data_IF_501065786983
#
_entry.id   IF_501065786983
#
_cell.length_a   1.000
_cell.length_b   1.000
_cell.length_c   1.000
_cell.angle_alpha   90.00
_cell.angle_beta   90.00
_cell.angle_gamma   90.00
#
_symmetry.space_group_name_H-M   'P 1'
#
loop_
_entity.id
_entity.type
_entity.pdbx_description
1 polymer ?
#
# COMPACT_ATOMS: atom_id res chain seq x y z
N UNK A 1 31.46 1.29 3.67
CA UNK A 1 31.13 2.07 2.29
C UNK A 1 29.45 1.30 2.51
N UNK A 2 28.60 1.41 3.03
CA UNK A 2 27.30 0.83 3.39
C UNK A 2 26.76 0.39 1.58
N UNK A 3 26.49 -0.86 0.93
CA UNK A 3 26.15 -1.04 -0.54
C UNK A 3 24.79 -0.65 -0.32
N UNK A 4 24.40 0.44 -0.13
CA UNK A 4 22.62 0.21 -0.55
C UNK A 4 22.30 -0.91 -1.40
N UNK A 5 21.08 -1.60 -1.12
CA UNK A 5 20.97 -2.52 -1.63
C UNK A 5 19.70 -2.23 -2.53
N UNK A 6 19.72 -2.40 -3.87
CA UNK A 6 18.77 -2.02 -5.21
C UNK A 6 17.91 -2.53 -4.31
N UNK A 7 17.10 -1.68 -5.18
CA UNK A 7 15.26 -1.95 -4.75
C UNK A 7 15.15 -2.80 -5.43
N UNK A 8 15.47 -3.65 -6.75
CA UNK A 8 14.92 -5.01 -6.81
C UNK A 8 15.25 -6.32 -5.74
N UNK A 9 16.50 -5.90 -5.43
CA UNK A 9 17.01 -7.21 -4.17
C UNK A 9 16.39 -6.76 -3.23
N UNK A 10 15.89 -5.84 -3.04
CA UNK A 10 14.73 -5.36 -1.30
C UNK A 10 13.56 -6.01 -2.10
N UNK A 11 13.11 -5.49 -2.42
CA UNK A 11 11.88 -6.80 -3.22
C UNK A 11 11.91 -7.98 -3.25
N UNK A 12 12.52 -8.28 -3.37
CA UNK A 12 12.99 -9.88 -3.66
C UNK A 12 13.42 -10.22 -1.79
N UNK A 13 14.15 -9.82 -1.28
CA UNK A 13 14.16 -9.96 0.34
C UNK A 13 12.78 -9.78 0.77
N UNK A 14 12.24 -8.79 0.96
CA UNK A 14 10.61 -8.79 1.45
C UNK A 14 9.61 -9.91 0.98
N UNK A 15 9.62 -10.30 -0.21
CA UNK A 15 8.91 -11.21 -0.79
C UNK A 15 9.19 -12.50 -0.84
N UNK A 16 10.60 -13.26 -0.72
CA UNK A 16 11.25 -14.47 -0.41
C UNK A 16 11.43 -14.66 1.20
N UNK A 17 12.22 -13.38 1.55
CA UNK A 17 12.44 -13.93 2.97
C UNK A 17 12.43 -12.70 3.87
N UNK A 18 11.19 -12.28 4.13
CA UNK A 18 10.66 -11.83 4.59
C UNK A 18 11.15 -11.07 5.94
N UNK A 19 11.27 -12.30 7.18
CA UNK A 19 11.91 -12.15 8.33
C UNK A 19 13.46 -11.76 8.13
N UNK A 20 14.15 -11.62 7.62
CA UNK A 20 15.40 -11.29 7.30
C UNK A 20 15.10 -9.74 6.92
N UNK A 21 14.83 -9.50 5.85
CA UNK A 21 14.41 -8.08 5.29
C UNK A 21 13.89 -7.12 6.37
N UNK A 22 13.21 -7.33 7.28
CA UNK A 22 12.71 -6.60 7.73
C UNK A 22 13.93 -6.09 9.09
N UNK A 23 14.81 -7.21 9.47
CA UNK A 23 15.80 -7.04 10.37
C UNK A 23 17.06 -5.94 9.97
N UNK A 24 16.79 -6.07 8.64
CA UNK A 24 17.95 -5.05 7.35
C UNK A 24 17.04 -3.60 7.57
N UNK A 25 15.75 -3.90 7.06
CA UNK A 25 14.79 -2.51 7.07
C UNK A 25 15.03 -1.49 8.13
N UNK A 26 15.02 -2.49 9.52
CA UNK A 26 14.94 -1.61 10.49
C UNK A 26 16.13 -0.66 11.23
N UNK A 27 17.05 -1.30 10.50
CA UNK A 27 18.81 -1.14 11.07
C UNK A 27 19.13 0.57 9.86
N UNK A 28 18.64 0.65 8.95
CA UNK A 28 18.60 1.56 8.00
C UNK A 28 18.44 2.90 8.56
N UNK A 29 18.95 4.01 8.19
CA UNK A 29 18.39 5.16 8.45
C UNK A 29 17.51 5.16 7.18
N UNK A 30 16.47 6.23 7.69
CA UNK A 30 15.26 6.43 6.19
C UNK A 30 14.83 7.81 6.99
N UNK A 31 13.80 8.47 5.96
CA UNK A 31 13.24 9.71 6.36
C UNK A 31 11.98 9.36 5.40
N UNK A 32 10.95 9.96 6.15
CA UNK A 32 9.37 9.89 4.97
C UNK A 32 9.29 10.32 3.78
N UNK A 33 10.58 11.67 3.45
CA UNK A 33 10.78 11.65 2.18
C UNK A 33 11.80 10.76 1.09
N UNK A 34 12.67 9.60 1.78
CA UNK A 34 13.47 9.14 1.19
C UNK A 34 12.52 8.15 0.73
N UNK A 35 11.43 7.39 1.80
CA UNK A 35 10.33 6.61 1.68
C UNK A 35 9.44 6.71 0.61
N UNK A 36 9.21 7.81 0.45
CA UNK A 36 7.71 8.47 -0.25
C UNK A 36 8.53 8.23 -1.67
N UNK A 37 9.50 8.61 -1.74
CA UNK A 37 10.04 9.19 -3.19
C UNK A 37 10.82 7.96 -3.98
N UNK A 38 11.67 7.15 -2.70
CA UNK A 38 12.28 6.07 -3.42
C UNK A 38 11.29 4.50 -3.52
N UNK A 39 10.33 4.74 -2.70
CA UNK A 39 9.70 3.20 -2.78
C UNK A 39 8.29 3.55 -3.07
N UNK A 40 7.18 4.36 -2.02
CA UNK A 40 5.96 4.19 -2.19
C UNK A 40 5.71 4.70 -3.50
N UNK A 41 6.26 5.68 -3.98
CA UNK A 41 5.28 6.53 -5.42
C UNK A 41 5.92 5.68 -6.87
N UNK A 42 6.99 5.04 -6.56
CA UNK A 42 7.56 4.20 -7.54
C UNK A 42 6.80 3.03 -7.81
N UNK A 43 6.91 2.22 -6.36
CA UNK A 43 5.94 1.05 -6.94
C UNK A 43 4.42 1.10 -6.78
N UNK A 44 3.57 2.39 -5.97
CA UNK A 44 2.18 2.21 -6.14
C UNK A 44 1.75 2.76 -7.41
N UNK A 45 2.43 2.93 -8.24
CA UNK A 45 2.66 3.77 -9.68
C UNK A 45 1.71 2.39 -10.56
N UNK A 46 2.89 1.27 -10.03
CA UNK A 46 2.75 -0.31 -11.10
C UNK A 46 1.05 -0.37 -11.39
N UNK A 47 0.25 -0.43 -10.28
CA UNK A 47 -1.31 -0.74 -10.53
C UNK A 47 -2.07 0.25 -11.30
N UNK A 48 -1.98 1.57 -11.18
CA UNK A 48 -2.61 2.57 -12.17
C UNK A 48 -1.97 2.44 -13.43
N UNK A 49 -0.57 2.65 -13.86
CA UNK A 49 -0.31 2.26 -14.93
C UNK A 49 -0.52 1.19 -15.56
N UNK A 50 -1.27 0.00 -14.84
CA UNK A 50 -1.48 -1.45 -15.64
C UNK A 50 -3.49 -1.07 -15.91
N UNK A 51 -3.45 -0.47 -15.12
CA UNK A 51 -4.95 0.11 -15.09
C UNK A 51 -5.53 0.40 -16.37
N UNK A 52 -4.19 1.87 -16.88
CA UNK A 52 -4.37 2.42 -18.69
C UNK A 52 -4.63 1.47 -19.81
N UNK A 53 -4.25 0.24 -19.50
CA UNK A 53 -3.97 -0.30 -20.39
C UNK A 53 -5.63 -1.83 -20.45
N UNK A 54 -5.72 -2.23 -18.95
CA UNK A 54 -6.55 -3.09 -18.91
C UNK A 54 -8.34 -2.55 -18.73
N UNK A 55 -7.93 -1.09 -18.63
CA UNK A 55 -9.59 -0.90 -18.88
C UNK A 55 -9.68 0.19 -20.06
N UNK A 56 -8.91 0.34 -20.70
CA UNK A 56 -8.58 0.74 -22.37
C UNK A 56 -10.22 0.95 -22.97
N UNK A 57 -10.91 0.09 -22.95
CA UNK A 57 -12.12 -0.33 -23.40
C UNK A 57 -13.13 0.60 -23.10
N UNK A 58 -12.87 1.00 -22.02
CA UNK A 58 -14.25 1.88 -20.98
C UNK A 58 -13.37 3.27 -21.76
N UNK A 59 -13.00 3.62 -22.68
CA UNK A 59 -12.79 5.22 -23.37
C UNK A 59 -11.39 5.37 -22.48
N UNK A 60 -10.57 6.01 -23.20
CA UNK A 60 -9.22 6.50 -22.56
C UNK A 60 -9.14 7.76 -21.44
N UNK A 61 -10.65 8.55 -21.65
CA UNK A 61 -10.58 9.47 -20.72
C UNK A 61 -11.26 8.42 -19.08
N UNK A 62 -11.83 7.23 -19.01
CA UNK A 62 -12.15 6.85 -18.25
C UNK A 62 -10.96 5.93 -17.38
N UNK A 63 -10.32 5.83 -18.72
CA UNK A 63 -9.35 4.52 -17.97
C UNK A 63 -7.88 5.52 -17.03
N UNK A 64 -7.68 7.17 -17.78
CA UNK A 64 -7.07 7.87 -16.64
C UNK A 64 -7.48 8.36 -15.80
N UNK A 65 -8.65 8.61 -15.38
CA UNK A 65 -9.20 9.15 -14.26
C UNK A 65 -9.32 8.28 -13.37
N UNK A 66 -9.31 6.85 -13.62
CA UNK A 66 -9.29 5.71 -12.99
C UNK A 66 -8.06 5.44 -12.11
N UNK A 67 -6.49 6.00 -13.08
CA UNK A 67 -5.81 5.56 -12.89
C UNK A 67 -4.98 6.81 -11.76
N UNK A 68 -5.12 8.24 -12.39
CA UNK A 68 -4.53 9.37 -11.09
C UNK A 68 -5.39 9.27 -10.23
N UNK A 69 -6.66 8.93 -10.25
CA UNK A 69 -7.80 8.47 -8.81
C UNK A 69 -6.81 7.32 -8.46
N UNK A 70 -6.96 6.12 -8.76
CA UNK A 70 -6.52 5.19 -7.72
C UNK A 70 -4.84 5.43 -6.99
N UNK A 71 -3.60 6.16 -8.12
CA UNK A 71 -2.23 6.26 -7.36
C UNK A 71 -2.78 7.34 -6.66
N UNK A 72 -3.30 8.57 -6.69
CA UNK A 72 -3.30 9.45 -5.43
C UNK A 72 -3.90 8.92 -4.29
N UNK A 73 -5.13 8.28 -4.11
CA UNK A 73 -5.92 7.43 -3.18
C UNK A 73 -4.64 6.26 -2.52
N UNK A 74 -3.98 6.00 -3.49
CA UNK A 74 -2.71 4.43 -2.94
C UNK A 74 -2.02 5.63 -2.16
N UNK A 75 -1.39 6.30 -2.22
CA UNK A 75 -0.32 7.61 -1.39
C UNK A 75 -1.28 8.14 -0.40
N UNK A 76 -2.33 8.87 -0.48
CA UNK A 76 -3.25 9.27 0.72
C UNK A 76 -2.93 7.91 1.77
N UNK A 77 -3.80 6.49 1.15
CA UNK A 77 -3.89 5.56 2.02
C UNK A 77 -2.75 4.97 3.02
N UNK A 78 -1.83 5.36 2.15
CA UNK A 78 -0.31 4.39 2.85
C UNK A 78 0.06 5.36 3.50
N UNK A 79 -0.26 6.83 3.89
CA UNK A 79 0.39 7.89 4.74
C UNK A 79 -0.75 7.89 5.96
N UNK A 80 -2.11 8.04 5.79
CA UNK A 80 -2.93 7.81 6.91
C UNK A 80 -2.96 6.47 7.48
N UNK A 81 -2.98 5.42 6.98
CA UNK A 81 -2.22 4.20 7.38
C UNK A 81 -1.34 4.19 8.22
N UNK A 82 -0.14 4.57 7.87
CA UNK A 82 1.11 5.08 8.77
C UNK A 82 1.23 5.65 9.97
N UNK A 83 0.16 6.57 9.95
CA UNK A 83 -0.35 7.44 10.96
C UNK A 83 -1.26 6.59 12.40
N UNK A 84 -2.16 5.67 11.35
CA UNK A 84 -2.56 5.32 12.41
C UNK A 84 -1.54 3.92 13.31
N UNK A 85 -0.69 3.74 12.26
CA UNK A 85 0.10 2.44 12.70
C UNK A 85 0.83 2.84 14.25
N UNK A 86 1.01 4.52 13.69
CA UNK A 86 2.24 4.98 14.61
C UNK A 86 1.16 5.52 16.27
N UNK A 87 -0.06 5.91 16.30
CA UNK A 87 -1.25 6.37 16.80
C UNK A 87 -1.21 5.08 17.66
N UNK A 88 -1.48 3.91 17.12
CA UNK A 88 -1.64 2.70 17.63
C UNK A 88 -0.77 1.94 18.37
N UNK A 89 0.56 1.81 17.89
CA UNK A 89 1.66 1.93 19.01
C UNK A 89 1.80 1.87 19.94
N UNK A 90 1.56 2.53 21.28
CA UNK A 90 1.73 2.44 22.54
C UNK A 90 0.50 1.81 22.96
N UNK A 91 -0.48 1.63 22.54
CA UNK A 91 -1.78 1.02 23.02
C UNK A 91 -1.48 -0.94 23.13
N UNK A 92 -0.28 -0.62 22.39
CA UNK A 92 0.16 -2.27 22.17
C UNK A 92 1.76 -2.42 22.21
N UNK A 93 1.77 -1.62 23.23
CA UNK A 93 3.44 -1.98 24.12
C UNK A 93 4.56 -1.15 23.25
N UNK A 94 4.18 -0.83 22.03
CA UNK A 94 5.24 -0.59 21.03
C UNK A 94 5.69 1.01 21.20
N UNK A 95 6.63 1.87 20.69
CA UNK A 95 6.58 3.77 20.70
C UNK A 95 6.51 4.27 20.23
N UNK A 96 5.96 5.55 19.92
CA UNK A 96 5.59 6.75 18.68
C UNK A 96 6.72 6.51 17.73
N UNK A 97 7.21 6.36 16.54
CA UNK A 97 8.02 6.63 15.70
C UNK A 97 7.26 6.35 14.21
N UNK A 98 7.15 7.58 13.48
CA UNK A 98 6.01 7.71 12.22
C UNK A 98 7.09 7.06 11.45
N UNK A 99 8.34 7.40 11.05
CA UNK A 99 9.25 6.27 9.83
C UNK A 99 9.26 5.24 10.35
N UNK A 100 9.36 4.65 11.33
CA UNK A 100 9.03 3.23 11.74
C UNK A 100 8.06 2.65 11.00
N UNK A 101 6.50 3.06 11.56
CA UNK A 101 5.38 3.10 11.03
C UNK A 101 5.50 2.94 9.81
N UNK A 102 5.69 4.08 9.09
CA UNK A 102 5.62 4.43 7.52
C UNK A 102 6.72 3.22 6.82
N UNK A 103 7.60 2.75 7.67
CA UNK A 103 8.68 1.55 7.07
C UNK A 103 7.58 0.44 6.60
N UNK A 104 6.89 0.22 7.98
CA UNK A 104 6.04 -1.12 8.01
C UNK A 104 5.28 -0.86 7.54
N UNK A 105 4.57 -0.31 6.99
CA UNK A 105 3.37 0.58 5.95
C UNK A 105 3.83 0.05 4.70
N UNK A 106 4.54 0.88 3.95
CA UNK A 106 5.28 1.36 3.06
C UNK A 106 5.84 -0.48 2.29
N UNK A 107 6.67 -1.06 3.05
CA UNK A 107 6.99 -2.32 2.69
C UNK A 107 6.11 -3.21 2.51
N UNK A 108 5.51 -3.42 3.31
CA UNK A 108 4.51 -4.63 3.92
C UNK A 108 3.98 -4.63 2.24
N UNK A 109 3.02 -2.96 1.71
CA UNK A 109 2.31 -3.42 0.57
C UNK A 109 2.74 -3.72 -0.99
N UNK A 110 4.63 -4.08 -0.72
CA UNK A 110 5.13 -4.13 -1.96
C UNK A 110 4.32 -5.36 -2.56
N UNK A 111 4.23 -6.53 -2.03
CA UNK A 111 3.15 -7.55 -3.13
C UNK A 111 2.47 -6.79 -3.20
N UNK A 112 1.72 -6.32 -3.09
CA UNK A 112 0.29 -5.56 -3.54
C UNK A 112 0.59 -4.85 -4.61
N UNK A 113 0.93 -4.08 -4.33
CA UNK A 113 1.62 -2.85 -5.40
C UNK A 113 2.34 -3.50 -7.03
N UNK A 114 3.58 -4.28 -6.65
CA UNK A 114 3.59 -5.72 -7.59
C UNK A 114 2.38 -6.36 -8.51
N UNK A 115 1.66 -7.07 -7.50
CA UNK A 115 0.66 -7.72 -7.90
C UNK A 115 -0.59 -6.38 -8.80
N UNK A 116 -0.45 -5.43 -8.47
CA UNK A 116 -1.42 -4.18 -9.32
C UNK A 116 -0.88 -4.61 -11.00
N UNK A 117 0.24 -4.75 -11.65
CA UNK A 117 0.74 -5.44 -13.02
C UNK A 117 -0.67 -6.21 -13.52
N UNK A 118 -1.17 -6.96 -12.61
CA UNK A 118 -2.78 -7.84 -12.85
C UNK A 118 -3.79 -7.17 -13.17
N UNK A 119 -3.81 -5.88 -13.26
CA UNK A 119 -4.92 -5.28 -13.49
C UNK A 119 -4.63 -4.77 -15.15
N UNK A 120 -3.78 -4.99 -15.90
CA UNK A 120 -3.99 -5.27 -17.46
C UNK A 120 -5.29 -6.36 -17.76
N UNK A 121 -5.03 -7.54 -16.84
CA UNK A 121 -6.46 -8.22 -17.01
C UNK A 121 -7.93 -7.92 -16.50
N UNK A 122 -7.68 -6.63 -16.47
CA UNK A 122 -8.98 -6.40 -16.15
C UNK A 122 -9.81 -6.50 -14.98
N UNK A 123 -10.52 -6.72 -14.66
CA UNK A 123 -11.35 -7.60 -13.57
C UNK A 123 -11.10 -8.66 -13.32
N UNK A 124 -10.19 -9.59 -13.80
CA UNK A 124 -9.68 -10.87 -13.57
C UNK A 124 -8.46 -10.74 -12.85
N UNK A 125 -7.87 -9.44 -12.85
CA UNK A 125 -6.56 -8.94 -12.08
C UNK A 125 -6.73 -8.68 -10.76
N UNK A 126 -8.17 -8.10 -9.79
CA UNK A 126 -8.51 -8.13 -9.06
C UNK A 126 -8.28 -9.18 -7.87
N UNK A 127 -8.71 -10.30 -8.44
CA UNK A 127 -8.18 -11.47 -7.39
C UNK A 127 -6.28 -11.80 -6.90
N UNK A 128 -6.15 -11.22 -8.34
CA UNK A 128 -4.98 -11.75 -7.80
C UNK A 128 -3.87 -10.21 -6.49
N UNK A 129 -4.40 -8.85 -7.05
CA UNK A 129 -4.69 -8.05 -6.12
C UNK A 129 -5.04 -8.12 -4.54
N UNK A 130 -5.91 -9.12 -4.59
CA UNK A 130 -6.80 -9.28 -3.32
C UNK A 130 -5.54 -10.65 -2.90
N UNK A 131 -5.17 -11.33 -3.47
CA UNK A 131 -4.56 -12.52 -2.68
C UNK A 131 -3.06 -12.00 -2.54
N UNK A 132 -2.48 -11.27 -3.30
CA UNK A 132 -1.27 -10.40 -2.78
C UNK A 132 -1.75 -9.07 -1.63
N UNK A 133 -2.42 -8.79 -1.40
CA UNK A 133 -2.77 -8.29 -0.26
C UNK A 133 -2.41 -8.80 1.07
N UNK A 134 -3.46 -10.03 0.65
CA UNK A 134 -3.36 -11.33 2.06
C UNK A 134 -1.63 -11.55 2.44
N UNK A 135 -1.13 -12.05 1.52
CA UNK A 135 0.15 -11.66 2.04
C UNK A 135 1.08 -10.63 2.41
N UNK A 136 0.85 -9.17 1.62
CA UNK A 136 0.90 -7.96 2.43
C UNK A 136 0.80 -7.82 3.67
N UNK A 137 -0.30 -8.10 4.45
CA UNK A 137 -0.89 -8.48 5.80
C UNK A 137 -0.30 -9.57 6.20
N UNK A 138 0.35 -10.49 6.14
CA UNK A 138 1.45 -11.38 6.88
C UNK A 138 2.70 -10.80 6.88
N UNK A 139 3.21 -10.18 5.76
CA UNK A 139 4.40 -9.85 6.06
C UNK A 139 4.84 -8.45 7.27
N UNK A 140 3.02 -7.64 7.24
CA UNK A 140 3.05 -6.53 7.90
C UNK A 140 2.86 -7.09 9.15
N UNK A 141 2.14 -8.53 9.58
CA UNK A 141 2.59 -8.76 11.11
C UNK A 141 3.80 -9.72 11.60
N UNK A 142 5.00 -10.00 10.48
CA UNK A 142 6.00 -9.96 10.97
C UNK A 142 6.93 -8.67 11.22
N UNK A 143 6.67 -7.72 10.60
CA UNK A 143 7.65 -6.40 10.38
C UNK A 143 7.21 -5.48 11.77
N UNK A 144 5.75 -5.96 12.19
CA UNK A 144 5.31 -5.59 13.61
C UNK A 144 6.14 -5.53 14.93
N UNK A 145 6.49 -6.88 15.56
CA UNK A 145 7.70 -6.88 16.28
C UNK A 145 9.20 -6.09 16.18
N UNK A 146 9.34 -5.94 14.66
CA UNK A 146 10.61 -5.42 14.65
C UNK A 146 11.20 -4.24 14.61
N UNK A 147 10.02 -3.66 14.39
CA UNK A 147 9.49 -1.99 13.50
C UNK A 147 9.33 -1.49 14.84
N UNK A 148 8.41 -2.19 15.36
CA UNK A 148 7.51 -1.60 16.25
C UNK A 148 7.77 -1.40 17.81
N UNK A 149 8.62 -2.84 18.24
CA UNK A 149 8.80 -3.51 19.29
C UNK A 149 7.65 -3.74 20.31
N UNK A 150 6.50 -4.24 19.39
CA UNK A 150 5.22 -4.80 20.21
C UNK A 150 5.68 -5.96 20.84
N UNK A 151 5.43 -6.12 21.83
CA UNK A 151 5.11 -8.18 22.24
C UNK A 151 4.49 -8.82 21.24
N UNK A 152 5.08 -10.09 21.54
CA UNK A 152 4.76 -10.99 20.65
C UNK A 152 2.99 -11.60 20.90
N UNK A 153 2.55 -11.48 21.97
CA UNK A 153 1.15 -11.70 22.37
C UNK A 153 0.23 -10.63 22.07
N UNK A 154 0.92 -9.09 21.74
CA UNK A 154 0.06 -8.23 21.43
C UNK A 154 0.17 -7.77 19.31
N UNK A 155 1.26 -8.83 19.06
CA UNK A 155 1.08 -8.34 17.46
C UNK A 155 0.03 -8.71 16.72
N UNK A 156 -0.65 -9.87 17.10
CA UNK A 156 -2.12 -10.06 16.28
C UNK A 156 -3.03 -9.06 16.48
N UNK A 157 -3.64 -9.17 17.57
CA UNK A 157 -4.45 -8.00 17.46
C UNK A 157 -4.23 -6.65 17.23
N UNK A 158 -2.86 -5.94 17.31
CA UNK A 158 -2.56 -5.15 16.74
C UNK A 158 -2.33 -5.32 15.39
N UNK A 159 -1.98 -6.11 14.40
CA UNK A 159 -2.14 -6.26 13.29
C UNK A 159 -3.42 -6.47 12.74
N UNK A 160 -4.63 -7.09 13.31
CA UNK A 160 -5.79 -6.94 12.90
C UNK A 160 -6.33 -5.73 13.07
N UNK A 161 -6.42 -4.94 13.92
CA UNK A 161 -6.65 -3.87 14.22
C UNK A 161 -6.07 -2.49 12.74
N UNK A 162 -4.93 -2.86 12.40
CA UNK A 162 -4.29 -2.27 11.25
C UNK A 162 -4.97 -2.54 10.25
N UNK A 163 -5.17 -4.51 9.94
CA UNK A 163 -5.72 -4.80 9.08
C UNK A 163 -7.36 -3.94 8.34
N UNK A 164 -7.95 -3.89 9.56
CA UNK A 164 -9.61 -3.57 9.04
C UNK A 164 -9.70 -2.20 8.75
N UNK A 165 -8.50 -1.11 9.78
CA UNK A 165 -8.31 0.03 8.83
C UNK A 165 -8.27 0.21 7.77
N UNK A 166 -7.31 -0.77 7.36
CA UNK A 166 -6.78 -1.28 5.75
C UNK A 166 -7.87 -1.42 4.75
N UNK A 167 -8.73 -1.93 5.61
CA UNK A 167 -9.91 -2.18 4.94
C UNK A 167 -10.52 -1.46 4.53
N UNK A 168 -11.18 -0.66 5.97
CA UNK A 168 -12.27 0.39 5.55
C UNK A 168 -11.55 1.62 4.97
N UNK A 169 -10.28 1.82 4.84
CA UNK A 169 -9.26 3.07 4.40
C UNK A 169 -9.93 2.90 2.67
N UNK A 170 -9.45 1.37 2.28
CA UNK A 170 -9.65 0.79 0.98
C UNK A 170 -11.07 0.78 0.04
N UNK A 171 -12.73 0.69 0.95
CA UNK A 171 -13.70 1.03 0.56
C UNK A 171 -13.51 1.83 0.34
N UNK A 172 -13.21 3.13 1.26
CA UNK A 172 -13.54 4.70 1.26
C UNK A 172 -12.99 5.19 0.17
N UNK A 173 -11.64 4.56 -0.54
CA UNK A 173 -11.03 5.41 -1.39
C UNK A 173 -11.92 5.04 -2.74
N UNK A 174 -11.97 3.53 -2.83
CA UNK A 174 -12.76 2.92 -3.82
C UNK A 174 -14.25 3.71 -3.79
N UNK A 175 -14.77 3.98 -2.81
CA UNK A 175 -16.36 4.93 -3.02
C UNK A 175 -15.81 6.24 -3.47
N UNK A 176 -15.06 7.05 -3.10
CA UNK A 176 -14.50 8.43 -3.44
C UNK A 176 -14.17 7.81 -5.04
N UNK A 177 -13.72 6.83 -5.68
CA UNK A 177 -13.97 6.75 -6.79
C UNK A 177 -14.46 6.36 -7.92
N UNK A 178 -15.44 5.82 -7.24
CA UNK A 178 -16.95 5.60 -8.35
C UNK A 178 -17.61 6.46 -8.08
N UNK A 179 -17.94 7.23 -6.69
CA UNK A 179 -18.85 8.69 -6.96
C UNK A 179 -18.33 9.58 -7.67
N UNK A 180 -16.85 9.72 -8.20
CA UNK A 180 -16.10 10.79 -9.01
C UNK A 180 -16.64 10.25 -9.99
N UNK A 181 -16.78 9.23 -10.45
CA UNK A 181 -17.61 8.42 -11.89
C UNK A 181 -18.78 8.95 -11.96
N UNK A 182 -19.76 8.94 -11.31
CA UNK A 182 -21.20 8.86 -11.32
C UNK A 182 -21.72 10.50 -11.48
N UNK A 183 -21.01 11.24 -11.00
CA UNK A 183 -20.89 12.92 -10.80
C UNK A 183 -20.62 13.49 -12.16
N UNK A 184 -19.42 12.79 -13.31
CA UNK A 184 -19.52 13.22 -13.69
C UNK A 184 -20.53 12.85 -15.28
N UNK A 185 -21.24 11.76 -15.17
CA UNK A 185 -22.03 11.45 -15.89
C UNK A 185 -23.44 11.60 -16.13
N UNK A 186 -23.97 12.48 -14.51
CA UNK A 186 -24.93 13.12 -14.53
C UNK A 186 -24.58 14.56 -15.08
N UNK A 187 -23.68 15.12 -14.87
CA UNK A 187 -23.88 16.51 -15.33
C UNK A 187 -23.55 16.50 -16.78
N UNK A 188 -22.76 15.70 -17.83
CA UNK A 188 -22.66 15.50 -19.12
C UNK A 188 -24.17 15.06 -19.70
N UNK A 189 -25.24 14.24 -19.08
CA UNK A 189 -26.57 14.38 -19.31
C UNK A 189 -27.15 15.45 -19.36
N UNK A 190 -26.78 16.58 -17.90
CA UNK A 190 -27.41 17.91 -18.11
C UNK A 190 -27.25 18.98 -18.82
N UNK A 191 -26.03 18.58 -19.78
CA UNK A 191 -25.66 19.48 -20.87
C UNK A 191 -26.25 19.21 -21.98
N UNK A 192 -26.76 18.08 -22.27
CA UNK A 192 -27.82 17.62 -23.37
C UNK A 192 -28.85 17.65 -23.71
#
# INVERSE_FOLDING_TARGET
>A
EGTEMGIVDRIKGILLEPKFAWTAIAAEPATTQSIYTGWVMILAAIGPLATLVGFADLGVAWSVRLAVGSYVIALVITFVLAMIVDVLAPSFGGRRDFVAALKLTAYSYTAAWLAGVANVLGTFGGLIVLLASIYAWYTFFLGAPVLRKCTADKAIPFTLIVVLCGIALGILGGMVLSGAGMGASTMRRAMM
#
